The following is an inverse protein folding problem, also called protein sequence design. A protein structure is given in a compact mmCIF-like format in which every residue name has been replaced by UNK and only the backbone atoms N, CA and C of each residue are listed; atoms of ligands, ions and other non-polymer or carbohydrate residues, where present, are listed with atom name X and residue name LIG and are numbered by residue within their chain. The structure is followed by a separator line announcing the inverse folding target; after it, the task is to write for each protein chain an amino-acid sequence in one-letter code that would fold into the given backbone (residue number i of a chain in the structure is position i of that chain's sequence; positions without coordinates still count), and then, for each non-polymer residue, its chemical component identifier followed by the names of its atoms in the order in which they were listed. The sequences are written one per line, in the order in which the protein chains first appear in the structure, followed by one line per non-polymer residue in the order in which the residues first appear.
data_IF_894153204275
#
_entry.id   IF_894153204275
#
_cell.length_a   1.000
_cell.length_b   1.000
_cell.length_c   1.000
_cell.angle_alpha   90.00
_cell.angle_beta   90.00
_cell.angle_gamma   90.00
#
_symmetry.space_group_name_H-M   'P 1'
#
loop_
_entity.id
_entity.type
_entity.pdbx_description
1 polymer ?
#
# COMPACT_ATOMS: atom_id res chain seq x y z
N UNK A 1 17.23 11.44 47.17
CA UNK A 1 16.33 11.45 46.73
C UNK A 1 15.98 11.84 44.96
N UNK A 2 17.00 11.73 44.49
CA UNK A 2 17.45 11.93 43.12
C UNK A 2 17.43 11.07 42.15
N UNK A 3 18.04 9.51 42.61
CA UNK A 3 17.89 8.21 41.53
C UNK A 3 16.59 7.73 41.00
N UNK A 4 15.54 7.82 41.94
CA UNK A 4 14.12 8.42 42.01
C UNK A 4 13.25 8.58 40.61
N UNK A 5 13.57 9.50 40.34
CA UNK A 5 13.01 10.11 39.04
C UNK A 5 13.72 9.91 37.91
N UNK A 6 14.69 9.53 37.65
CA UNK A 6 15.31 9.35 36.28
C UNK A 6 14.57 7.97 35.93
N UNK A 7 14.09 7.22 37.17
CA UNK A 7 13.92 5.66 36.98
C UNK A 7 12.03 5.51 36.34
N UNK A 8 11.61 6.83 36.67
CA UNK A 8 10.20 7.31 35.89
C UNK A 8 10.36 8.35 34.53
N UNK A 9 11.56 8.76 34.32
CA UNK A 9 11.62 9.83 32.75
C UNK A 9 11.91 8.63 31.62
N UNK A 10 12.48 7.70 31.91
CA UNK A 10 12.76 6.41 30.73
C UNK A 10 11.24 5.84 30.37
N UNK A 11 11.11 5.22 30.96
CA UNK A 11 9.45 4.66 30.88
C UNK A 11 8.36 5.76 30.44
N UNK A 12 8.38 6.78 30.65
CA UNK A 12 7.51 7.92 30.60
C UNK A 12 7.81 8.38 28.93
N UNK A 13 8.72 8.71 28.82
CA UNK A 13 9.24 9.35 27.64
C UNK A 13 9.26 7.88 26.70
N UNK A 14 9.00 6.86 26.74
CA UNK A 14 9.12 5.45 25.87
C UNK A 14 7.37 5.72 25.98
N UNK A 15 6.54 6.01 26.50
CA UNK A 15 5.07 5.38 26.34
C UNK A 15 4.76 7.26 25.76
N UNK A 16 5.30 8.19 25.88
CA UNK A 16 4.49 9.60 25.11
C UNK A 16 4.94 8.95 23.06
N UNK A 17 6.51 8.14 23.33
CA UNK A 17 6.77 8.64 21.83
C UNK A 17 6.00 6.93 21.70
N UNK A 18 5.82 6.20 21.98
CA UNK A 18 4.51 5.17 21.44
C UNK A 18 3.09 5.89 21.04
N UNK A 19 2.93 6.59 21.65
CA UNK A 19 1.36 7.47 21.85
C UNK A 19 1.84 8.46 20.47
N UNK A 20 2.34 8.82 20.18
CA UNK A 20 2.95 9.80 19.38
C UNK A 20 3.25 8.74 17.80
N UNK A 21 4.02 7.64 17.80
CA UNK A 21 3.92 7.20 16.70
C UNK A 21 2.92 6.90 16.57
N UNK A 22 2.04 5.92 17.40
CA UNK A 22 0.40 5.63 16.94
C UNK A 22 -0.60 6.79 16.28
N UNK A 23 -0.28 8.07 17.24
CA UNK A 23 -1.18 9.02 15.89
C UNK A 23 -1.12 9.04 14.97
N UNK A 24 0.55 9.34 14.88
CA UNK A 24 1.20 10.09 13.39
C UNK A 24 0.73 8.22 12.11
N UNK A 25 0.92 7.12 12.47
CA UNK A 25 -0.11 6.16 11.82
C UNK A 25 -0.83 5.90 11.71
N UNK A 26 -1.78 6.96 12.47
CA UNK A 26 -3.48 6.96 11.95
C UNK A 26 -4.14 8.07 11.40
N UNK A 27 -2.85 9.25 11.36
CA UNK A 27 -3.31 10.72 10.40
C UNK A 27 -4.04 10.47 9.21
N UNK A 28 -5.22 10.64 8.67
CA UNK A 28 -5.77 10.69 7.11
C UNK A 28 -4.78 10.93 6.38
N UNK A 29 -4.35 10.42 4.96
CA UNK A 29 -3.73 10.53 4.40
C UNK A 29 -4.41 11.66 3.26
N UNK A 30 -3.87 12.91 3.25
CA UNK A 30 -4.60 13.45 2.57
C UNK A 30 -4.46 12.95 1.28
N UNK A 31 -5.77 13.24 0.60
CA UNK A 31 -6.37 12.62 -0.92
C UNK A 31 -5.34 13.58 -1.88
N UNK A 32 -4.13 13.23 -2.43
CA UNK A 32 -3.84 14.41 -3.14
C UNK A 32 -4.43 14.43 -4.57
N UNK A 33 -4.72 16.14 -4.68
CA UNK A 33 -5.61 16.06 -5.68
C UNK A 33 -4.79 16.12 -7.04
N UNK A 34 -4.99 14.87 -7.40
CA UNK A 34 -3.41 14.69 -8.78
C UNK A 34 -4.13 15.21 -10.01
N UNK A 35 -3.48 16.45 -10.95
CA UNK A 35 -3.31 16.39 -12.20
C UNK A 35 -3.15 15.16 -12.87
N UNK A 36 -4.29 14.67 -13.41
CA UNK A 36 -3.80 13.68 -15.22
C UNK A 36 -2.81 13.38 -15.33
N UNK A 37 -2.09 14.77 -16.05
CA UNK A 37 -0.64 14.91 -16.25
C UNK A 37 0.31 14.91 -15.44
N UNK A 38 0.05 15.12 -14.18
CA UNK A 38 1.35 14.30 -12.73
C UNK A 38 0.97 12.87 -12.44
N UNK A 39 -0.39 12.25 -12.56
CA UNK A 39 -0.48 10.61 -12.89
C UNK A 39 0.37 9.97 -13.94
N UNK A 40 0.16 11.04 -14.82
CA UNK A 40 0.86 10.37 -16.41
C UNK A 40 2.24 9.80 -16.31
N UNK A 41 3.05 11.20 -15.54
CA UNK A 41 4.52 11.49 -15.58
C UNK A 41 4.90 10.60 -14.74
N UNK A 42 3.78 10.08 -13.60
CA UNK A 42 4.26 9.11 -12.38
C UNK A 42 4.63 7.41 -13.33
N UNK A 43 3.24 7.75 -13.42
CA UNK A 43 3.46 6.47 -14.39
C UNK A 43 4.43 5.94 -15.65
N UNK A 44 4.74 7.03 -16.07
CA UNK A 44 5.97 7.00 -16.94
C UNK A 44 7.39 6.38 -16.38
N UNK A 45 7.68 7.15 -15.29
CA UNK A 45 8.70 7.25 -14.63
C UNK A 45 8.74 6.33 -13.86
N UNK A 46 7.29 5.03 -13.36
CA UNK A 46 7.48 4.18 -12.80
C UNK A 46 7.56 3.09 -12.99
N UNK A 47 7.56 3.19 -14.94
CA UNK A 47 8.01 2.07 -15.71
C UNK A 47 6.07 1.35 -15.64
N UNK A 48 4.92 1.87 -15.28
CA UNK A 48 3.63 1.36 -15.54
C UNK A 48 2.98 1.92 -16.30
N UNK A 49 1.56 1.42 -16.86
CA UNK A 49 0.51 2.29 -17.31
C UNK A 49 -0.54 2.44 -16.55
N UNK A 50 -1.39 3.17 -17.08
CA UNK A 50 -2.71 3.72 -16.14
C UNK A 50 -3.88 2.57 -17.22
N UNK A 51 -4.61 2.28 -16.44
CA UNK A 51 -5.85 1.72 -16.94
C UNK A 51 -7.06 2.36 -16.51
N UNK A 52 -8.21 2.82 -17.10
CA UNK A 52 -9.62 2.64 -16.98
C UNK A 52 -9.81 1.94 -16.64
N UNK A 53 -11.32 2.36 -16.30
CA UNK A 53 -12.37 1.02 -15.55
C UNK A 53 -13.08 0.60 -16.61
N UNK A 54 -13.63 0.83 -18.00
CA UNK A 54 -13.93 0.58 -19.11
C UNK A 54 -12.65 -0.54 -19.39
N UNK A 55 -11.82 -0.13 -19.42
CA UNK A 55 -10.79 -1.50 -19.71
C UNK A 55 -10.35 -2.31 -18.84
N UNK A 56 -10.39 -1.90 -17.60
CA UNK A 56 -9.94 -3.04 -16.79
C UNK A 56 -11.16 -4.57 -17.21
N UNK A 57 -12.33 -3.39 -17.17
CA UNK A 57 -13.80 -4.73 -17.12
C UNK A 57 -13.43 -5.21 -18.79
N UNK A 58 -13.23 -4.98 -20.00
CA UNK A 58 -12.94 -5.55 -20.81
C UNK A 58 -11.97 -6.40 -20.65
N UNK A 59 -10.90 -6.27 -20.14
CA UNK A 59 -9.68 -6.80 -19.89
C UNK A 59 -10.38 -8.33 -18.83
N UNK A 60 -10.75 -8.13 -18.17
CA UNK A 60 -11.32 -8.82 -16.88
C UNK A 60 -12.39 -9.76 -17.38
N UNK A 61 -13.29 -9.17 -18.28
CA UNK A 61 -14.10 -10.21 -19.24
C UNK A 61 -13.90 -10.65 -20.36
N UNK A 62 -12.47 -10.57 -20.81
CA UNK A 62 -11.84 -11.07 -21.98
C UNK A 62 -10.96 -12.36 -21.94
N UNK A 63 -10.19 -12.21 -20.47
CA UNK A 63 -9.43 -13.13 -20.45
C UNK A 63 -8.96 -12.63 -18.33
N UNK A 64 -9.71 -13.79 -17.69
CA UNK A 64 -9.75 -13.72 -16.53
C UNK A 64 -8.60 -14.29 -15.75
N UNK A 65 -8.04 -15.34 -16.40
CA UNK A 65 -7.21 -15.97 -16.14
C UNK A 65 -5.61 -15.14 -16.48
N UNK A 66 -5.52 -14.41 -17.16
CA UNK A 66 -4.38 -13.91 -17.48
C UNK A 66 -4.46 -12.36 -16.97
N UNK A 67 -5.61 -12.26 -15.92
CA UNK A 67 -5.22 -10.89 -15.20
C UNK A 67 -4.52 -11.23 -13.81
N UNK A 68 -4.29 -10.51 -12.78
CA UNK A 68 -3.88 -10.65 -11.41
C UNK A 68 -4.38 -8.88 -11.11
N UNK A 69 -5.67 -9.35 -10.44
CA UNK A 69 -5.86 -7.85 -9.68
C UNK A 69 -5.20 -8.18 -7.99
N UNK A 70 -4.61 -7.32 -7.98
CA UNK A 70 -3.92 -6.75 -6.83
C UNK A 70 -4.23 -5.66 -5.83
N UNK A 71 -4.99 -6.08 -4.98
CA UNK A 71 -5.59 -4.83 -4.03
C UNK A 71 -4.57 -4.53 -2.89
N UNK A 72 -4.08 -3.06 -3.01
CA UNK A 72 -2.80 -2.52 -2.43
C UNK A 72 -3.60 -1.68 -0.74
N UNK A 73 -4.57 -1.29 -1.08
CA UNK A 73 -5.37 -0.73 0.20
C UNK A 73 -4.98 -1.92 2.13
N UNK A 74 -5.53 -1.14 3.04
CA UNK A 74 -5.10 -1.84 4.60
C UNK A 74 -6.56 -2.97 3.93
N UNK A 75 -5.96 -3.88 5.14
CA UNK A 75 -6.43 -5.00 5.40
C UNK A 75 -8.51 -4.85 5.80
N UNK A 76 -8.61 -3.69 6.71
CA UNK A 76 -9.62 -3.27 6.79
C UNK A 76 -11.04 -2.99 5.85
N UNK A 77 -9.77 -2.00 4.75
CA UNK A 77 -11.14 -1.71 3.74
C UNK A 77 -11.12 -2.78 2.57
N UNK A 78 -10.23 -3.29 2.40
CA UNK A 78 -10.23 -4.86 1.38
C UNK A 78 -11.21 -5.57 1.96
N UNK A 79 -11.69 -5.94 3.08
CA UNK A 79 -12.30 -6.86 4.06
C UNK A 79 -13.67 -5.97 3.96
N UNK A 80 -14.17 -4.81 3.90
CA UNK A 80 -15.40 -3.77 3.69
C UNK A 80 -16.07 -4.10 2.09
N UNK A 81 -15.28 -4.34 1.27
CA UNK A 81 -15.35 -4.67 -0.09
C UNK A 81 -13.98 -4.36 -1.22
N UNK A 82 -14.16 -5.62 -1.67
CA UNK A 82 -13.25 -5.59 -3.00
C UNK A 82 -13.52 -6.19 -4.39
N UNK A 83 -12.30 -6.10 -5.39
CA UNK A 83 -13.10 -6.72 -6.72
C UNK A 83 -12.66 -8.07 -6.42
N UNK A 84 -13.90 -8.83 -7.09
CA UNK A 84 -14.05 -10.54 -6.99
C UNK A 84 -12.37 -11.08 -7.47
N UNK A 85 -11.72 -11.96 -6.91
CA UNK A 85 -10.80 -12.48 -7.00
C UNK A 85 -9.67 -11.69 -7.52
N UNK A 86 -9.81 -10.98 -6.44
CA UNK A 86 -8.58 -10.13 -6.30
C UNK A 86 -7.62 -10.25 -5.30
N UNK A 87 -6.47 -10.62 -5.27
CA UNK A 87 -5.49 -10.98 -4.21
C UNK A 87 -5.28 -9.50 -3.19
N UNK A 88 -5.14 -9.92 -1.84
CA UNK A 88 -4.86 -8.98 -1.38
C UNK A 88 -3.26 -8.58 -0.84
N UNK A 89 -2.60 -7.22 -1.43
CA UNK A 89 -1.18 -7.05 -0.56
C UNK A 89 -0.87 -5.86 0.39
N UNK A 90 -1.59 -5.79 1.37
CA UNK A 90 -1.06 -4.15 2.00
C UNK A 90 0.39 -3.64 1.77
N UNK A 91 0.17 -2.48 1.21
CA UNK A 91 1.13 -1.73 0.92
C UNK A 91 1.04 -0.22 1.53
N UNK A 92 2.47 -0.04 2.83
CA UNK A 92 2.08 1.16 3.25
C UNK A 92 2.69 2.81 2.32
N UNK A 93 1.78 3.73 2.56
CA UNK A 93 3.10 5.05 1.78
C UNK A 93 3.91 5.24 2.13
N UNK A 94 4.68 3.98 2.54
CA UNK A 94 6.51 4.83 3.41
C UNK A 94 7.32 3.91 2.64
N UNK A 95 8.28 5.58 2.07
CA UNK A 95 9.70 4.32 0.96
C UNK A 95 10.41 3.58 1.89
N UNK A 96 10.65 3.41 3.28
CA UNK A 96 11.05 2.52 4.05
C UNK A 96 10.10 0.92 3.99
N UNK A 97 8.79 1.05 4.49
CA UNK A 97 8.29 -0.16 4.23
C UNK A 97 8.29 -0.64 2.46
N UNK A 98 8.14 0.06 1.45
CA UNK A 98 8.15 -0.07 0.20
C UNK A 98 9.35 -1.09 0.02
N UNK A 99 10.97 -0.48 0.59
CA UNK A 99 11.86 -1.18 0.22
C UNK A 99 11.91 -3.07 1.32
N UNK A 100 11.51 -2.71 2.06
CA UNK A 100 11.48 -3.94 3.61
C UNK A 100 10.85 -5.05 2.76
N UNK A 101 9.36 -4.26 2.04
CA UNK A 101 8.38 -5.42 1.28
C UNK A 101 8.75 -5.92 0.17
N UNK A 102 9.80 -5.48 -0.55
CA UNK A 102 10.26 -5.88 -2.09
C UNK A 102 10.06 -7.50 -2.34
N UNK A 103 10.84 -7.84 -1.09
CA UNK A 103 10.96 -9.49 -1.33
C UNK A 103 9.88 -10.28 -1.79
N UNK A 104 8.73 -9.94 -0.57
CA UNK A 104 7.87 -10.16 -0.63
C UNK A 104 6.87 -10.10 -1.19
N UNK A 105 6.68 -9.34 -1.56
CA UNK A 105 6.13 -8.65 -3.31
C UNK A 105 6.28 -9.68 -4.48
N UNK A 106 7.46 -9.72 -4.30
CA UNK A 106 8.00 -10.41 -5.71
C UNK A 106 7.60 -12.01 -5.43
N UNK A 107 7.74 -12.51 -4.31
CA UNK A 107 7.39 -13.58 -3.78
C UNK A 107 5.79 -13.93 -4.20
N UNK A 108 4.99 -13.05 -4.04
CA UNK A 108 3.72 -12.87 -3.83
C UNK A 108 2.97 -12.78 -5.13
N UNK A 109 4.08 -12.07 -6.16
CA UNK A 109 3.70 -12.13 -7.34
C UNK A 109 3.68 -13.47 -8.48
N UNK A 110 5.17 -14.28 -7.55
CA UNK A 110 5.06 -15.02 -8.32
C UNK A 110 6.07 -15.54 -9.20
N UNK A 111 6.04 -16.69 -10.15
CA UNK A 111 7.17 -16.92 -11.38
C UNK A 111 6.90 -16.31 -12.20
N UNK A 112 5.33 -16.17 -12.61
CA UNK A 112 4.58 -16.30 -14.38
C UNK A 112 4.79 -14.50 -14.06
N UNK A 113 5.27 -14.40 -15.48
CA UNK A 113 5.47 -13.24 -16.02
C UNK A 113 4.59 -12.72 -17.28
N UNK A 114 3.71 -13.49 -17.83
CA UNK A 114 2.58 -13.51 -18.77
C UNK A 114 1.41 -13.11 -18.28
N UNK A 115 1.26 -12.81 -17.00
CA UNK A 115 -0.03 -12.48 -16.02
C UNK A 115 0.19 -10.91 -16.29
N UNK A 116 -0.70 -9.81 -16.88
CA UNK A 116 -0.73 -8.61 -16.92
C UNK A 116 -1.17 -8.17 -15.19
N UNK A 117 -0.93 -7.69 -14.34
CA UNK A 117 -0.77 -7.31 -13.35
C UNK A 117 -1.63 -6.11 -13.21
N UNK A 118 -2.50 -5.98 -12.27
CA UNK A 118 -3.33 -4.40 -12.18
C UNK A 118 -3.36 -4.28 -10.58
N UNK A 119 -2.49 -3.06 -10.19
CA UNK A 119 -2.82 -2.63 -9.05
C UNK A 119 -3.72 -1.82 -8.64
N UNK A 120 -4.59 -1.42 -7.46
CA UNK A 120 -5.18 -0.66 -7.56
C UNK A 120 -5.84 -0.59 -5.79
#
# INVERSE_FOLDING_TARGET
MKRSLQFFLLPGIAVLITIVALWYSHLPSPVAVSNLSQVKQEAEKGGYRLIDVEALWNLYQSNQKKILLVDTRQEWEHRAGHIAESVHFSMEPILWARWQKKEALKAFLGPDKEKSIVFY
#
